data_IF_048593692657
#
_entry.id   IF_048593692657
#
_cell.length_a   1.000
_cell.length_b   1.000
_cell.length_c   1.000
_cell.angle_alpha   90.00
_cell.angle_beta   90.00
_cell.angle_gamma   90.00
#
_symmetry.space_group_name_H-M   'P 1'
#
loop_
_entity.id
_entity.type
_entity.pdbx_description
1 polymer ?
#
# COMPACT_ATOMS: atom_id res chain seq x y z
N UNK A 1 -5.05 31.78 -41.51
CA UNK A 1 -4.61 31.59 -40.09
C UNK A 1 -4.94 31.88 -38.53
N UNK A 2 -4.81 33.10 -38.69
CA UNK A 2 -5.63 34.08 -37.47
C UNK A 2 -7.03 33.37 -37.72
N UNK A 3 -7.83 33.37 -38.31
CA UNK A 3 -9.26 33.10 -37.79
C UNK A 3 -9.12 31.85 -37.18
N UNK A 4 -7.99 30.58 -37.76
CA UNK A 4 -8.53 29.69 -37.04
C UNK A 4 -7.72 29.43 -35.58
N UNK A 5 -6.59 30.09 -35.50
CA UNK A 5 -6.29 30.46 -34.06
C UNK A 5 -7.40 30.98 -33.11
N UNK A 6 -8.07 32.15 -33.73
CA UNK A 6 -9.27 32.45 -32.83
C UNK A 6 -10.55 31.93 -32.49
N UNK A 7 -10.76 31.11 -33.65
CA UNK A 7 -11.64 29.67 -33.69
C UNK A 7 -11.38 28.47 -32.49
N UNK A 8 -10.20 28.53 -32.69
CA UNK A 8 -9.93 27.29 -31.90
C UNK A 8 -9.30 28.04 -30.13
N UNK A 9 -9.01 29.17 -30.16
CA UNK A 9 -8.63 29.63 -29.13
C UNK A 9 -10.31 29.76 -27.65
N UNK A 10 -11.41 30.10 -28.89
CA UNK A 10 -12.75 29.97 -28.15
C UNK A 10 -13.44 28.93 -28.46
N UNK A 11 -13.29 27.58 -28.61
CA UNK A 11 -14.19 26.82 -28.54
C UNK A 11 -13.56 25.18 -28.48
N UNK A 12 -12.01 25.38 -28.19
CA UNK A 12 -11.06 23.98 -27.56
C UNK A 12 -10.48 25.08 -26.04
N UNK A 13 -9.66 24.15 -25.26
CA UNK A 13 -9.25 23.79 -24.54
C UNK A 13 -7.52 24.61 -24.86
N UNK A 14 -7.41 24.74 -26.02
CA UNK A 14 -5.92 24.90 -26.17
C UNK A 14 -6.17 26.15 -27.58
N UNK A 15 -4.93 26.72 -27.26
CA UNK A 15 -4.27 27.54 -28.41
C UNK A 15 -3.68 27.92 -28.88
N UNK A 16 -3.25 28.45 -30.01
CA UNK A 16 -1.67 28.40 -30.57
C UNK A 16 -0.98 29.55 -30.71
N UNK A 17 0.21 30.14 -31.29
CA UNK A 17 0.58 30.97 -31.67
C UNK A 17 1.56 30.50 -32.91
N UNK A 18 1.60 31.74 -33.51
CA UNK A 18 3.01 30.75 -34.59
C UNK A 18 3.71 31.58 -35.14
N UNK A 19 5.05 31.87 -35.65
CA UNK A 19 5.93 32.91 -35.94
C UNK A 19 6.43 32.61 -37.09
N UNK A 20 6.60 32.79 -37.83
CA UNK A 20 7.07 32.87 -39.42
C UNK A 20 8.72 32.97 -39.51
N UNK A 21 9.18 32.13 -40.02
CA UNK A 21 11.24 32.15 -39.97
C UNK A 21 11.54 31.92 -41.29
N UNK A 22 12.19 32.76 -41.94
CA UNK A 22 12.99 32.69 -43.12
C UNK A 22 14.06 33.05 -42.88
N UNK A 23 15.39 32.27 -42.97
CA UNK A 23 16.13 31.64 -42.85
C UNK A 23 17.59 32.49 -43.53
N UNK A 24 17.13 32.42 -45.28
CA UNK A 24 18.07 33.58 -45.98
C UNK A 24 17.33 34.22 -47.34
N UNK A 25 15.95 34.46 -47.34
CA UNK A 25 14.81 34.69 -48.41
C UNK A 25 13.96 35.64 -48.03
N UNK A 26 13.22 36.18 -48.66
CA UNK A 26 12.26 37.60 -48.71
C UNK A 26 10.61 36.29 -48.53
N UNK A 27 10.83 35.03 -48.65
CA UNK A 27 9.17 34.14 -48.74
C UNK A 27 9.61 33.30 -47.20
N UNK A 28 8.43 33.46 -46.83
CA UNK A 28 8.30 31.89 -45.45
C UNK A 28 9.00 31.31 -45.91
N UNK A 29 9.59 30.29 -45.62
CA UNK A 29 10.25 28.82 -45.54
C UNK A 29 9.96 27.94 -44.43
N UNK A 30 9.32 28.30 -43.43
CA UNK A 30 9.20 27.67 -41.82
C UNK A 30 7.82 28.20 -41.27
N UNK A 31 7.01 27.54 -41.02
CA UNK A 31 5.84 28.08 -39.87
C UNK A 31 6.59 27.29 -38.32
N UNK A 32 6.82 28.01 -37.07
CA UNK A 32 6.93 27.25 -36.33
C UNK A 32 5.56 27.31 -35.14
N UNK A 33 4.70 26.46 -34.62
CA UNK A 33 3.54 26.83 -34.49
C UNK A 33 4.04 26.24 -32.62
N UNK A 34 3.66 27.01 -31.66
CA UNK A 34 3.44 26.91 -30.13
C UNK A 34 2.07 26.39 -29.59
N UNK A 35 1.80 25.39 -28.70
CA UNK A 35 0.55 25.30 -28.50
C UNK A 35 0.17 25.89 -27.11
N UNK A 36 -0.30 26.25 -26.43
CA UNK A 36 -0.32 26.50 -25.05
C UNK A 36 -2.04 25.93 -24.85
N UNK A 37 -2.02 25.27 -23.28
CA UNK A 37 -3.21 24.94 -22.96
C UNK A 37 -4.05 26.69 -22.50
N UNK A 38 -5.51 26.30 -22.78
CA UNK A 38 -6.21 27.75 -22.24
C UNK A 38 -6.68 27.43 -21.20
N UNK A 39 -6.35 28.50 -20.07
CA UNK A 39 -6.36 28.98 -18.80
C UNK A 39 -7.52 29.48 -18.23
N UNK A 40 -8.52 29.29 -19.37
CA UNK A 40 -10.56 29.72 -19.27
C UNK A 40 -10.90 28.85 -18.47
N UNK A 41 -11.87 28.82 -17.53
CA UNK A 41 -12.90 28.45 -17.21
C UNK A 41 -14.46 27.87 -18.26
N UNK A 42 -14.79 26.50 -18.57
CA UNK A 42 -15.70 26.22 -19.59
C UNK A 42 -17.06 26.89 -18.91
N UNK A 43 -17.32 27.87 -19.68
CA UNK A 43 -18.77 28.25 -20.01
C UNK A 43 -19.35 27.32 -21.19
N UNK A 44 -19.94 25.97 -20.07
CA UNK A 44 -20.49 25.13 -21.07
C UNK A 44 -21.45 25.72 -22.13
N UNK A 45 -21.31 25.42 -23.51
CA UNK A 45 -22.12 26.15 -24.11
C UNK A 45 -22.98 24.96 -24.76
N UNK A 46 -24.05 24.46 -23.89
CA UNK A 46 -25.33 24.20 -24.52
C UNK A 46 -25.58 24.30 -26.09
N UNK A 47 -26.04 23.42 -27.17
CA UNK A 47 -26.61 22.99 -27.83
C UNK A 47 -25.96 22.13 -28.96
N UNK A 48 -26.31 20.50 -28.89
CA UNK A 48 -27.47 20.28 -29.88
C UNK A 48 -26.91 19.92 -31.50
N UNK A 49 -27.00 19.50 -31.98
CA UNK A 49 -27.40 18.22 -32.66
C UNK A 49 -26.82 17.03 -33.33
N UNK A 50 -26.94 16.08 -33.81
CA UNK A 50 -27.47 14.60 -34.53
C UNK A 50 -26.16 14.46 -35.07
N UNK A 51 -25.41 13.01 -35.54
CA UNK A 51 -26.26 11.79 -35.75
C UNK A 51 -25.64 10.47 -34.63
N UNK A 52 -26.75 9.67 -35.02
CA UNK A 52 -26.41 8.24 -34.01
C UNK A 52 -25.60 7.46 -34.46
N UNK A 53 -25.11 6.59 -34.04
CA UNK A 53 -24.82 5.19 -34.29
C UNK A 53 -23.24 4.62 -33.98
N UNK A 54 -22.97 4.15 -32.35
CA UNK A 54 -23.09 2.68 -32.71
C UNK A 54 -23.17 2.76 -30.99
N UNK A 55 -23.98 1.57 -30.55
CA UNK A 55 -24.22 0.37 -29.87
C UNK A 55 -23.23 -0.13 -28.69
N UNK A 56 -23.59 -0.21 -27.39
CA UNK A 56 -23.27 -0.73 -26.46
C UNK A 56 -22.44 -0.84 -25.19
N UNK A 57 -23.13 -0.34 -24.21
CA UNK A 57 -23.19 -1.76 -23.12
C UNK A 57 -21.76 -1.64 -22.49
N UNK A 58 -20.94 -0.56 -21.87
CA UNK A 58 -20.80 -1.40 -20.54
C UNK A 58 -20.26 -0.38 -18.87
N UNK A 59 -21.00 0.40 -18.95
CA UNK A 59 -20.99 1.49 -17.31
C UNK A 59 -20.34 0.64 -16.19
N UNK A 60 -19.77 -0.18 -16.55
CA UNK A 60 -18.24 -0.85 -15.45
C UNK A 60 -17.17 0.07 -15.62
N UNK A 61 -17.24 1.20 -15.25
CA UNK A 61 -15.97 2.07 -15.64
C UNK A 61 -15.01 1.11 -14.47
N UNK A 62 -14.07 0.21 -15.47
CA UNK A 62 -12.78 -0.44 -14.86
C UNK A 62 -11.79 0.72 -13.82
N UNK A 63 -12.00 0.31 -12.85
CA UNK A 63 -11.54 1.22 -11.83
C UNK A 63 -9.91 1.31 -12.30
N UNK A 64 -8.97 0.76 -12.82
CA UNK A 64 -7.60 0.31 -13.40
C UNK A 64 -7.53 1.55 -14.74
N UNK A 65 -8.85 1.51 -15.91
CA UNK A 65 -8.86 2.37 -16.61
C UNK A 65 -8.32 4.05 -16.29
N UNK A 66 -9.08 4.30 -15.37
CA UNK A 66 -8.81 5.81 -14.53
C UNK A 66 -7.56 5.68 -14.12
N UNK A 67 -6.89 5.21 -13.48
CA UNK A 67 -5.79 4.81 -12.99
C UNK A 67 -4.82 5.14 -14.09
N UNK A 68 -4.96 4.30 -15.38
CA UNK A 68 -3.70 4.88 -16.67
C UNK A 68 -4.35 5.94 -16.74
N UNK A 69 -5.25 6.50 -16.87
CA UNK A 69 -5.72 7.82 -17.46
C UNK A 69 -5.42 9.01 -16.75
N UNK A 70 -5.26 8.75 -15.54
CA UNK A 70 -4.29 9.66 -14.45
C UNK A 70 -3.09 9.74 -14.63
N UNK A 71 -2.36 9.02 -15.22
CA UNK A 71 -1.03 9.10 -15.65
C UNK A 71 -0.83 9.77 -17.07
N UNK A 72 -1.78 10.06 -17.79
CA UNK A 72 -1.81 11.37 -18.94
C UNK A 72 -1.94 10.58 -20.12
N UNK A 73 -2.74 9.24 -20.22
CA UNK A 73 -2.93 8.56 -21.17
C UNK A 73 -3.97 8.54 -21.82
N UNK A 74 -4.05 8.43 -23.06
CA UNK A 74 -5.37 9.08 -23.93
C UNK A 74 -6.38 8.02 -24.16
N UNK A 75 -7.35 7.94 -23.52
CA UNK A 75 -8.77 6.87 -24.02
C UNK A 75 -8.27 5.91 -25.48
N UNK A 76 -7.68 6.96 -26.44
CA UNK A 76 -7.62 6.41 -27.98
C UNK A 76 -6.38 5.17 -27.84
N UNK A 77 -5.49 5.51 -26.82
CA UNK A 77 -4.55 5.12 -26.34
C UNK A 77 -4.47 3.59 -25.65
N UNK A 78 -5.24 4.09 -25.14
CA UNK A 78 -5.71 2.60 -24.29
C UNK A 78 -6.31 1.94 -24.23
N UNK A 79 -7.22 1.95 -25.55
CA UNK A 79 -8.57 0.87 -26.20
C UNK A 79 -7.52 0.66 -27.26
N UNK A 80 -6.86 1.27 -28.29
CA UNK A 80 -5.94 0.57 -29.44
C UNK A 80 -4.37 0.27 -29.85
N UNK A 81 -4.21 0.30 -28.38
CA UNK A 81 -2.62 0.45 -28.62
C UNK A 81 -2.64 -0.68 -27.07
N UNK A 82 -2.63 -0.54 -25.90
CA UNK A 82 -2.74 -1.32 -24.62
C UNK A 82 -3.68 -2.24 -24.89
N UNK A 83 -5.08 -1.97 -24.74
CA UNK A 83 -6.04 -3.58 -24.67
C UNK A 83 -5.85 -4.37 -26.04
N UNK A 84 -5.25 -3.45 -26.62
CA UNK A 84 -5.29 -4.78 -28.26
C UNK A 84 -3.93 -5.64 -27.93
N UNK A 85 -3.53 -4.66 -27.34
CA UNK A 85 -1.92 -5.70 -27.53
C UNK A 85 -1.49 -6.34 -26.77
N UNK A 86 -1.77 -6.42 -25.06
CA UNK A 86 -1.66 -6.63 -24.30
C UNK A 86 -2.55 -7.44 -23.30
N UNK A 87 -2.14 -8.45 -22.55
CA UNK A 87 -2.98 -9.04 -21.61
C UNK A 87 -3.27 -8.18 -20.65
N UNK A 88 -4.56 -8.37 -20.21
CA UNK A 88 -5.07 -7.55 -19.27
C UNK A 88 -4.44 -7.72 -17.30
N UNK A 89 -4.04 -8.49 -17.44
CA UNK A 89 -3.27 -8.83 -16.14
C UNK A 89 -1.70 -8.41 -16.39
N UNK A 90 -0.52 -8.54 -17.20
CA UNK A 90 0.58 -8.08 -17.42
C UNK A 90 -0.33 -6.27 -17.07
N UNK A 91 -1.17 -5.69 -17.66
CA UNK A 91 -1.30 -4.15 -18.09
C UNK A 91 -1.41 -4.20 -16.40
N UNK A 92 -2.63 -4.89 -15.43
CA UNK A 92 -2.49 -4.44 -13.92
C UNK A 92 -1.31 -4.37 -13.39
N UNK A 93 -0.35 -5.39 -13.27
CA UNK A 93 0.89 -5.91 -12.79
C UNK A 93 1.67 -4.45 -13.30
N UNK A 94 1.90 -4.22 -14.33
CA UNK A 94 2.81 -2.73 -14.77
C UNK A 94 2.53 -1.53 -14.51
N UNK A 95 0.84 -1.07 -14.11
CA UNK A 95 0.04 -0.29 -13.38
C UNK A 95 0.12 -0.26 -12.35
N UNK A 96 0.70 -1.04 -11.33
CA UNK A 96 1.01 -1.18 -10.12
C UNK A 96 2.27 -0.96 -9.37
N UNK A 97 3.31 -1.36 -10.30
CA UNK A 97 4.49 -1.06 -10.38
C UNK A 97 5.18 0.35 -10.36
N UNK A 98 4.22 0.94 -11.78
CA UNK A 98 4.52 2.33 -12.03
C UNK A 98 4.14 3.18 -10.75
N UNK A 99 2.67 2.66 -10.08
CA UNK A 99 2.13 3.59 -9.16
C UNK A 99 3.22 3.19 -7.46
N UNK A 100 3.88 2.23 -7.53
CA UNK A 100 5.00 2.31 -6.53
C UNK A 100 6.06 2.71 -6.91
N UNK A 101 6.23 2.96 -7.92
CA UNK A 101 7.77 3.92 -8.16
C UNK A 101 7.73 5.33 -8.32
N UNK A 102 6.36 5.63 -8.59
CA UNK A 102 6.50 6.76 -8.90
C UNK A 102 6.17 7.31 -7.41
N UNK A 103 6.21 6.73 -6.44
CA UNK A 103 5.90 7.36 -5.02
C UNK A 103 7.39 7.75 -4.35
N UNK A 104 8.13 6.91 -4.75
CA UNK A 104 9.54 7.24 -4.32
C UNK A 104 10.25 8.08 -5.56
N UNK A 105 10.25 7.94 -6.36
CA UNK A 105 10.53 8.90 -7.84
C UNK A 105 10.37 9.45 -8.51
N UNK A 106 10.84 10.60 -8.68
CA UNK A 106 10.22 12.01 -9.72
C UNK A 106 10.17 11.63 -11.09
N UNK A 107 9.09 11.02 -11.73
CA UNK A 107 9.65 11.20 -13.18
C UNK A 107 8.07 12.30 -14.18
N UNK A 108 8.94 12.99 -14.90
CA UNK A 108 8.54 14.11 -15.41
C UNK A 108 7.39 13.93 -16.39
N UNK A 109 7.64 12.61 -17.37
CA UNK A 109 6.43 11.74 -18.01
C UNK A 109 5.92 10.60 -18.02
N UNK A 110 4.52 10.39 -16.54
CA UNK A 110 4.21 8.81 -16.06
C UNK A 110 3.73 8.05 -16.98
N UNK A 111 3.02 8.58 -18.22
CA UNK A 111 2.46 8.21 -19.28
C UNK A 111 3.26 7.34 -20.38
N UNK A 112 4.83 7.99 -20.37
CA UNK A 112 5.38 7.79 -21.54
C UNK A 112 6.10 6.68 -20.87
N UNK A 113 6.52 7.08 -19.34
CA UNK A 113 7.02 5.86 -18.46
C UNK A 113 6.25 4.82 -17.97
N UNK A 114 5.09 4.57 -18.51
CA UNK A 114 4.25 3.45 -18.43
C UNK A 114 4.08 2.88 -19.45
N UNK A 115 3.93 3.44 -20.62
CA UNK A 115 4.14 2.88 -21.95
C UNK A 115 5.41 2.25 -22.20
N UNK A 116 6.44 2.84 -21.92
CA UNK A 116 7.67 1.85 -22.34
C UNK A 116 7.82 0.86 -20.98
N UNK A 117 7.53 1.07 -20.07
CA UNK A 117 7.32 -0.28 -19.12
C UNK A 117 6.22 -1.41 -20.07
N UNK A 118 5.31 -1.36 -20.68
CA UNK A 118 4.84 -2.47 -20.89
C UNK A 118 4.97 -3.12 -22.81
N UNK A 119 5.66 -2.34 -23.18
CA UNK A 119 6.86 -2.70 -24.13
C UNK A 119 7.54 -3.59 -24.38
N UNK A 120 8.86 -2.77 -23.44
CA UNK A 120 10.21 -3.06 -22.83
C UNK A 120 10.25 -4.34 -22.26
N UNK A 121 9.10 -4.73 -21.53
CA UNK A 121 8.55 -5.70 -20.03
C UNK A 121 10.06 -5.30 -19.16
N UNK A 122 10.40 -4.38 -19.04
CA UNK A 122 11.52 -4.21 -17.46
C UNK A 122 11.39 -4.48 -16.37
N UNK A 123 10.39 -4.85 -16.39
CA UNK A 123 10.19 -5.39 -14.67
C UNK A 123 8.96 -7.11 -14.91
N UNK A 124 9.59 -7.77 -16.24
CA UNK A 124 8.94 -9.27 -15.92
C UNK A 124 9.73 -9.99 -15.31
N UNK A 125 10.58 -9.93 -14.41
CA UNK A 125 11.53 -10.43 -13.92
C UNK A 125 11.00 -9.70 -12.37
N UNK A 126 10.71 -8.79 -12.12
CA UNK A 126 10.54 -8.06 -10.76
C UNK A 126 9.39 -7.94 -10.63
N UNK A 127 8.43 -8.16 -11.29
CA UNK A 127 7.06 -8.68 -11.23
C UNK A 127 6.34 -9.68 -10.85
N UNK A 128 7.25 -10.80 -11.71
CA UNK A 128 7.52 -12.17 -10.94
C UNK A 128 7.74 -12.21 -9.35
N UNK A 129 8.99 -11.84 -9.05
CA UNK A 129 9.78 -11.74 -7.90
C UNK A 129 8.92 -10.63 -6.96
N UNK A 130 7.93 -9.88 -7.44
CA UNK A 130 7.52 -8.79 -6.36
C UNK A 130 5.81 -9.74 -6.43
N UNK A 131 5.75 -10.80 -7.40
CA UNK A 131 4.22 -11.73 -7.08
C UNK A 131 4.74 -12.67 -6.02
N UNK A 132 5.22 -13.16 -6.21
CA UNK A 132 6.75 -14.33 -5.27
C UNK A 132 6.43 -13.56 -4.15
N UNK A 133 6.92 -12.47 -3.22
CA UNK A 133 6.68 -12.01 -2.61
C UNK A 133 5.98 -11.11 -1.75
N UNK A 134 4.65 -10.75 -2.54
CA UNK A 134 3.58 -11.15 -2.47
C UNK A 134 2.57 -11.87 -1.67
N UNK A 135 2.62 -13.29 -2.57
CA UNK A 135 2.21 -14.36 -2.62
C UNK A 135 3.07 -15.03 -0.62
N UNK A 136 4.93 -14.50 -0.85
CA UNK A 136 5.18 -15.48 0.40
C UNK A 136 4.68 -14.38 1.69
N UNK A 137 4.49 -13.24 1.40
CA UNK A 137 3.81 -12.48 2.38
C UNK A 137 2.21 -12.50 2.88
N UNK A 138 1.24 -12.84 2.05
CA UNK A 138 0.46 -13.41 2.21
C UNK A 138 0.46 -14.93 3.32
N UNK A 139 0.99 -15.79 2.84
CA UNK A 139 0.98 -17.22 3.33
C UNK A 139 1.95 -17.35 4.69
N UNK A 140 2.76 -15.92 4.72
CA UNK A 140 3.01 -15.75 6.46
C UNK A 140 2.36 -14.94 6.81
N UNK A 141 1.17 -13.55 6.74
CA UNK A 141 0.34 -13.27 6.85
C UNK A 141 -0.60 -14.13 7.87
N UNK A 142 -0.97 -15.85 7.12
CA UNK A 142 -2.12 -16.28 7.08
C UNK A 142 -1.47 -17.54 8.49
N UNK A 143 -0.23 -17.88 8.05
CA UNK A 143 0.60 -18.64 9.15
C UNK A 143 0.30 -18.33 10.57
N UNK A 144 0.74 -16.64 10.46
CA UNK A 144 0.93 -15.97 11.87
C UNK A 144 -0.37 -15.71 12.39
N UNK A 145 -1.33 -15.49 11.90
CA UNK A 145 -2.59 -15.29 12.27
C UNK A 145 -3.16 -16.13 13.03
N UNK A 146 -3.07 -17.97 12.73
CA UNK A 146 -3.63 -18.87 12.98
C UNK A 146 -2.61 -19.28 14.11
N UNK A 147 -1.22 -18.95 14.24
CA UNK A 147 -0.45 -19.52 15.19
C UNK A 147 -0.57 -18.24 16.51
N UNK A 148 -0.92 -16.90 15.95
CA UNK A 148 -0.88 -15.99 16.80
C UNK A 148 -2.50 -16.25 17.82
N UNK A 149 -3.12 -16.75 17.63
CA UNK A 149 -4.75 -17.01 18.07
C UNK A 149 -4.58 -18.82 19.09
N UNK A 150 -3.87 -19.71 18.43
CA UNK A 150 -3.48 -20.51 19.43
C UNK A 150 -3.09 -20.65 20.26
N UNK A 151 -1.55 -19.51 20.14
CA UNK A 151 -0.56 -19.33 21.46
C UNK A 151 -1.38 -18.57 22.12
N UNK A 152 -2.39 -17.16 21.57
CA UNK A 152 -3.45 -16.56 22.92
C UNK A 152 -3.98 -17.52 23.56
N UNK A 153 -4.93 -18.26 22.69
CA UNK A 153 -5.57 -19.38 23.86
C UNK A 153 -4.82 -20.42 24.48
N UNK A 154 -3.78 -20.80 24.09
CA UNK A 154 -3.05 -21.23 25.77
C UNK A 154 -2.25 -20.71 26.38
N UNK A 155 -2.04 -19.48 26.34
CA UNK A 155 -1.81 -18.18 27.13
C UNK A 155 -2.51 -18.01 28.23
N UNK A 156 -3.71 -17.87 28.15
CA UNK A 156 -4.98 -17.72 28.26
C UNK A 156 -5.29 -19.03 29.26
N UNK A 157 -5.41 -20.08 28.66
CA UNK A 157 -5.67 -21.46 28.96
C UNK A 157 -4.29 -21.47 30.39
N UNK A 158 -3.64 -21.51 29.92
CA UNK A 158 -2.35 -21.36 31.13
C UNK A 158 -2.61 -20.91 32.29
N UNK A 159 -2.99 -19.19 31.75
CA UNK A 159 -3.48 -18.55 33.26
C UNK A 159 -4.15 -18.82 33.77
N UNK A 160 -5.06 -18.83 33.48
CA UNK A 160 -6.38 -19.43 33.88
C UNK A 160 -6.22 -20.98 35.12
N UNK A 161 -5.27 -22.01 34.35
CA UNK A 161 -4.56 -22.91 35.64
C UNK A 161 -4.09 -22.32 36.41
N UNK A 162 -3.20 -21.22 36.24
CA UNK A 162 -2.37 -21.24 37.64
C UNK A 162 -2.73 -19.88 38.41
N UNK A 163 -3.95 -19.35 37.90
CA UNK A 163 -4.92 -18.90 39.05
C UNK A 163 -5.96 -20.10 39.77
N UNK A 164 -6.25 -21.09 39.28
CA UNK A 164 -6.70 -21.98 40.32
C UNK A 164 -5.78 -22.73 41.16
N UNK A 165 -4.09 -22.87 40.63
CA UNK A 165 -3.58 -23.51 41.15
C UNK A 165 -3.03 -22.38 42.89
N UNK A 166 -2.91 -21.11 41.83
CA UNK A 166 -2.95 -20.20 43.37
C UNK A 166 -3.87 -20.46 44.43
N UNK A 167 -5.47 -20.28 44.13
CA UNK A 167 -6.43 -20.97 45.09
C UNK A 167 -6.51 -21.84 45.91
N UNK A 168 -5.72 -22.63 45.31
CA UNK A 168 -5.65 -23.40 45.68
C UNK A 168 -4.20 -24.22 47.04
N UNK A 169 -3.02 -23.96 46.64
CA UNK A 169 -1.69 -24.13 46.95
C UNK A 169 -0.89 -23.12 47.52
N UNK A 170 -1.41 -21.64 47.55
CA UNK A 170 -0.77 -20.64 47.52
C UNK A 170 -0.91 -20.86 49.41
N UNK A 171 0.72 -20.84 49.61
CA UNK A 171 0.79 -20.37 51.35
C UNK A 171 1.88 -19.13 51.59
N UNK A 172 1.62 -18.93 52.60
CA UNK A 172 2.53 -18.13 52.88
C UNK A 172 4.60 -18.58 52.56
N UNK A 173 4.21 -19.82 53.34
CA UNK A 173 5.95 -20.32 53.38
C UNK A 173 6.12 -20.66 51.89
N UNK A 174 5.36 -21.05 51.26
CA UNK A 174 5.56 -21.29 49.63
C UNK A 174 6.31 -19.47 48.78
N UNK A 175 5.79 -18.76 49.43
CA UNK A 175 5.99 -17.21 49.02
C UNK A 175 7.38 -16.88 49.41
N UNK A 176 8.01 -17.35 50.73
CA UNK A 176 9.15 -17.22 51.30
C UNK A 176 10.20 -17.97 50.78
N UNK A 177 9.88 -19.37 50.61
CA UNK A 177 10.91 -20.01 49.71
C UNK A 177 11.31 -19.12 48.40
N UNK A 178 10.34 -18.95 47.54
CA UNK A 178 10.65 -18.60 45.85
C UNK A 178 11.10 -17.10 46.36
N UNK A 179 11.17 -16.27 47.63
CA UNK A 179 11.78 -15.30 47.26
C UNK A 179 13.17 -15.29 48.14
N UNK A 180 13.43 -16.45 49.04
CA UNK A 180 15.10 -16.64 49.07
C UNK A 180 15.38 -17.50 48.03
N UNK A 181 15.17 -18.65 47.41
CA UNK A 181 15.48 -19.10 45.93
C UNK A 181 16.29 -17.51 45.11
N UNK A 182 14.95 -16.82 44.91
CA UNK A 182 15.39 -15.45 44.09
C UNK A 182 17.15 -14.88 44.50
N UNK A 183 17.29 -14.38 45.93
CA UNK A 183 18.31 -14.30 46.57
C UNK A 183 19.32 -15.26 46.19
N UNK A 184 19.15 -16.44 45.82
CA UNK A 184 20.57 -17.32 45.42
C UNK A 184 20.80 -16.88 43.99
N UNK A 185 19.53 -16.75 43.00
CA UNK A 185 19.80 -16.49 41.85
C UNK A 185 19.92 -15.35 40.91
N UNK A 186 19.35 -14.05 41.27
CA UNK A 186 19.13 -13.33 40.92
C UNK A 186 19.39 -12.15 42.59
N UNK A 187 20.26 -11.55 43.09
CA UNK A 187 20.43 -10.42 43.77
C UNK A 187 19.67 -9.17 43.76
N UNK A 188 19.69 -8.83 42.78
CA UNK A 188 18.78 -7.60 41.99
C UNK A 188 17.50 -7.71 41.98
N UNK A 189 17.30 -8.81 41.14
CA UNK A 189 15.32 -9.16 41.09
C UNK A 189 15.43 -9.61 42.53
N UNK A 190 15.58 -9.85 43.56
CA UNK A 190 15.34 -10.51 45.06
C UNK A 190 15.00 -8.71 45.68
N UNK A 191 16.61 -7.77 45.46
CA UNK A 191 15.55 -6.38 46.09
C UNK A 191 14.30 -5.93 45.50
N UNK A 192 14.08 -6.05 44.65
CA UNK A 192 12.89 -5.34 43.95
C UNK A 192 11.82 -6.20 44.35
N UNK A 193 11.41 -7.53 44.29
CA UNK A 193 10.69 -8.18 44.47
C UNK A 193 10.30 -8.30 46.07
N UNK A 194 11.26 -7.94 47.10
CA UNK A 194 11.36 -8.48 48.50
C UNK A 194 10.85 -6.96 49.09
N UNK A 195 11.53 -6.05 48.15
CA UNK A 195 10.95 -4.49 48.84
C UNK A 195 9.54 -4.37 48.43
N UNK A 196 9.21 -4.91 47.28
CA UNK A 196 7.28 -4.76 46.94
C UNK A 196 6.79 -5.44 47.94
N UNK A 197 7.09 -6.58 48.37
CA UNK A 197 7.05 -7.60 48.97
C UNK A 197 6.39 -7.35 50.45
N UNK A 198 7.21 -6.55 51.24
CA UNK A 198 7.44 -6.12 52.64
C UNK A 198 6.42 -4.90 52.44
N UNK A 199 6.13 -4.73 51.42
CA UNK A 199 5.17 -3.50 51.28
C UNK A 199 3.58 -3.72 51.43
N UNK A 200 3.24 -5.51 51.56
CA UNK A 200 2.20 -6.03 51.19
C UNK A 200 1.92 -6.02 49.54
N UNK A 201 2.53 -5.89 48.70
CA UNK A 201 2.57 -5.89 47.12
C UNK A 201 3.21 -6.88 46.71
N UNK A 202 2.24 -7.99 45.84
CA UNK A 202 2.32 -8.63 45.20
C UNK A 202 2.56 -8.20 43.58
N UNK A 203 4.36 -7.94 43.50
CA UNK A 203 4.38 -7.30 42.46
C UNK A 203 4.25 -8.62 40.97
N UNK A 204 4.35 -8.22 39.78
CA UNK A 204 4.57 -9.02 38.44
C UNK A 204 5.91 -10.04 38.28
N UNK A 205 6.55 -9.34 39.00
CA UNK A 205 7.75 -10.76 38.71
C UNK A 205 7.60 -11.73 39.83
N UNK A 206 7.61 -11.37 41.38
CA UNK A 206 6.81 -12.81 41.97
C UNK A 206 5.60 -12.88 41.65
N UNK A 207 4.36 -12.39 41.17
CA UNK A 207 3.87 -13.46 40.55
C UNK A 207 4.17 -14.63 39.54
N UNK A 208 4.85 -13.73 38.56
CA UNK A 208 5.20 -14.62 37.42
C UNK A 208 6.20 -16.12 37.69
N UNK A 209 6.54 -15.93 39.37
CA UNK A 209 7.61 -16.85 39.74
C UNK A 209 6.84 -17.91 40.50
N UNK A 210 5.62 -16.95 41.14
CA UNK A 210 4.89 -18.32 41.92
C UNK A 210 3.85 -18.82 40.85
N UNK A 211 3.73 -18.66 39.80
CA UNK A 211 2.73 -19.37 38.96
C UNK A 211 4.12 -20.44 37.93
N UNK A 212 5.21 -20.22 38.20
CA UNK A 212 6.15 -21.07 37.19
C UNK A 212 6.10 -22.20 38.56
N UNK A 213 6.84 -21.84 39.56
CA UNK A 213 6.73 -23.39 40.65
C UNK A 213 5.30 -23.83 41.27
N UNK A 214 4.24 -23.25 40.93
CA UNK A 214 3.03 -23.81 40.96
C UNK A 214 2.94 -24.87 39.83
N UNK A 215 3.13 -24.15 38.48
CA UNK A 215 2.70 -24.84 37.29
C UNK A 215 3.88 -26.48 37.32
N UNK A 216 5.21 -25.92 37.36
CA UNK A 216 6.05 -26.74 37.66
C UNK A 216 5.65 -28.38 38.42
N UNK A 217 5.46 -27.84 40.03
CA UNK A 217 5.16 -28.87 41.25
C UNK A 217 3.43 -29.19 40.87
N UNK A 218 2.72 -28.97 40.35
CA UNK A 218 0.85 -29.09 40.55
C UNK A 218 0.41 -29.10 39.07
N UNK A 219 1.02 -28.54 38.15
CA UNK A 219 0.72 -28.40 36.60
C UNK A 219 0.61 -29.16 35.64
N UNK A 220 1.17 -30.39 35.90
CA UNK A 220 1.44 -32.50 35.31
C UNK A 220 -0.23 -33.07 35.90
N UNK A 221 -0.85 -32.64 35.28
CA UNK A 221 -2.03 -33.23 35.36
C UNK A 221 -2.74 -32.94 33.22
#
# INVERSE_FOLDING_TARGET
MLKAQEDIEKHTDIRFTFEEISEFSRSVEKLVFTIHKNKKTVIESNNTNNDPENENENAHENKWHDEIKSFGVSQSVLENQILEAFEEEFIKQTLKFCKDYFKTTSVKQKSGFFLKALQNGYYKQEIENQSKKIQKKKNIGQQESEQTELEKQKNIAKKQRAEELRAQFLTPELIEEIIQKQKETNLFMYNVINKSYQQGIVNPFLEGLIDKKLLEEFGSK
#
